data_IF_616962240990
#
_entry.id   IF_616962240990
#
_cell.length_a   1.000
_cell.length_b   1.000
_cell.length_c   1.000
_cell.angle_alpha   90.00
_cell.angle_beta   90.00
_cell.angle_gamma   90.00
#
_symmetry.space_group_name_H-M   'P 1'
#
loop_
_entity.id
_entity.type
_entity.pdbx_description
1 polymer ?
#
# COMPACT_ATOMS: atom_id res chain seq x y z
N UNK A 1 14.12 28.82 45.74
CA UNK A 1 13.33 27.52 45.84
C UNK A 1 13.37 27.07 44.07
N UNK A 2 14.16 26.36 43.82
CA UNK A 2 14.57 25.37 42.81
C UNK A 2 13.10 25.03 42.81
N UNK A 3 11.96 24.98 41.27
CA UNK A 3 11.07 23.92 41.36
C UNK A 3 11.65 22.00 40.32
N UNK A 4 11.59 21.34 40.94
CA UNK A 4 11.68 19.83 40.73
C UNK A 4 11.89 20.01 38.59
N UNK A 5 13.27 19.77 38.70
CA UNK A 5 13.86 19.58 36.95
C UNK A 5 12.49 18.43 36.52
N UNK A 6 11.98 18.57 35.23
CA UNK A 6 11.07 18.04 34.21
C UNK A 6 12.30 16.57 34.20
N UNK A 7 11.49 15.46 33.99
CA UNK A 7 11.81 14.41 33.28
C UNK A 7 12.59 14.76 31.98
N UNK A 8 13.67 14.33 31.95
CA UNK A 8 14.46 14.45 30.34
C UNK A 8 13.96 12.92 29.53
N UNK A 9 13.44 13.66 28.27
CA UNK A 9 12.83 11.99 28.10
C UNK A 9 14.46 11.34 27.62
N UNK A 10 13.96 9.58 27.94
CA UNK A 10 15.34 8.83 28.08
C UNK A 10 15.71 8.69 26.81
N UNK A 11 17.38 8.94 26.21
CA UNK A 11 17.73 8.61 24.85
C UNK A 11 17.83 6.97 24.27
N UNK A 12 16.88 7.01 23.57
CA UNK A 12 17.08 5.35 22.47
C UNK A 12 18.58 4.93 23.00
N UNK A 13 18.39 4.05 23.73
CA UNK A 13 19.63 2.59 23.99
C UNK A 13 20.21 2.33 22.87
N UNK A 14 21.39 3.17 22.69
CA UNK A 14 22.02 2.69 21.25
C UNK A 14 23.13 1.55 21.51
N UNK A 15 22.39 0.96 22.63
CA UNK A 15 23.52 -0.57 22.39
C UNK A 15 22.58 -1.91 21.99
N UNK A 16 23.09 -2.63 21.38
CA UNK A 16 22.67 -3.85 20.30
C UNK A 16 22.96 -5.14 21.17
N UNK A 17 21.54 -5.49 21.57
CA UNK A 17 21.61 -6.77 22.44
C UNK A 17 21.40 -8.28 21.43
N UNK A 18 23.07 -8.65 21.57
CA UNK A 18 22.59 -9.88 20.80
C UNK A 18 22.66 -11.20 21.30
N UNK A 19 21.71 -12.26 20.90
CA UNK A 19 22.04 -13.75 21.34
C UNK A 19 22.21 -14.36 20.55
N UNK A 20 23.00 -15.91 20.82
CA UNK A 20 23.54 -16.69 19.69
C UNK A 20 23.79 -18.41 19.84
N UNK A 21 23.80 -19.18 19.97
CA UNK A 21 25.01 -20.43 19.99
C UNK A 21 25.95 -20.47 19.60
N UNK A 22 26.80 -19.35 18.78
CA UNK A 22 28.09 -18.97 18.94
C UNK A 22 28.42 -17.25 19.03
N UNK A 23 28.90 -16.85 19.58
CA UNK A 23 29.65 -15.44 19.07
C UNK A 23 31.32 -15.35 19.12
N UNK A 24 31.87 -15.16 18.48
CA UNK A 24 33.59 -15.26 18.12
C UNK A 24 34.05 -13.85 17.16
N UNK A 25 35.05 -13.77 17.64
CA UNK A 25 35.46 -12.52 17.02
C UNK A 25 36.67 -12.66 15.88
N UNK A 26 36.62 -12.60 14.90
CA UNK A 26 38.14 -12.70 13.08
C UNK A 26 38.54 -11.48 13.34
N UNK A 27 39.85 -11.88 14.60
CA UNK A 27 40.66 -10.46 14.67
C UNK A 27 41.77 -10.26 13.57
N UNK A 28 41.67 -11.20 12.65
CA UNK A 28 42.27 -10.68 11.57
C UNK A 28 41.83 -9.91 10.38
N UNK A 29 40.17 -10.22 10.13
CA UNK A 29 39.51 -9.45 9.10
C UNK A 29 38.58 -8.48 10.43
N UNK A 30 38.84 -8.47 11.83
CA UNK A 30 38.31 -6.96 12.28
C UNK A 30 36.67 -7.26 12.57
N UNK A 31 36.21 -8.38 12.17
CA UNK A 31 34.58 -8.84 12.40
C UNK A 31 34.45 -9.61 13.22
N UNK A 32 32.91 -9.22 13.97
CA UNK A 32 32.05 -10.06 15.00
C UNK A 32 31.76 -11.19 14.05
N UNK A 33 31.40 -12.31 14.56
CA UNK A 33 30.18 -13.23 14.19
C UNK A 33 29.67 -13.93 14.72
N UNK A 34 28.33 -13.91 14.68
CA UNK A 34 27.49 -14.96 15.44
C UNK A 34 26.81 -15.78 14.76
N UNK A 35 26.49 -17.15 15.15
CA UNK A 35 26.12 -18.57 14.13
C UNK A 35 25.39 -18.94 15.39
N UNK A 36 23.84 -20.09 14.87
CA UNK A 36 23.06 -20.63 15.04
C UNK A 36 22.39 -19.69 15.97
N UNK A 37 20.89 -19.62 15.59
CA UNK A 37 19.72 -19.08 16.29
C UNK A 37 20.04 -17.27 16.99
N UNK A 38 20.38 -17.01 16.10
CA UNK A 38 20.69 -15.30 16.05
C UNK A 38 19.84 -14.43 16.58
N UNK A 39 19.72 -13.71 17.58
CA UNK A 39 18.69 -13.02 17.95
C UNK A 39 19.42 -11.58 17.83
N UNK A 40 19.10 -10.43 17.47
CA UNK A 40 19.77 -9.14 17.84
C UNK A 40 18.60 -7.98 17.61
N UNK A 41 18.35 -7.49 19.50
CA UNK A 41 16.93 -6.21 19.57
C UNK A 41 18.99 -4.94 19.53
N UNK A 42 17.97 -4.05 18.43
CA UNK A 42 18.49 -2.81 18.15
C UNK A 42 17.14 -1.91 18.18
N UNK A 43 16.91 -0.85 18.84
CA UNK A 43 16.30 0.05 18.98
C UNK A 43 14.86 -0.35 18.92
N UNK A 44 14.02 -0.96 19.36
CA UNK A 44 12.97 -1.87 19.47
C UNK A 44 12.72 -2.67 18.32
N UNK A 45 13.76 -3.11 17.56
CA UNK A 45 13.89 -3.88 16.53
C UNK A 45 14.15 -5.34 16.47
N UNK A 46 13.45 -6.16 16.03
CA UNK A 46 14.31 -7.53 16.41
C UNK A 46 14.43 -7.94 15.01
N UNK A 47 15.51 -8.49 14.96
CA UNK A 47 16.48 -9.17 13.61
C UNK A 47 16.43 -10.95 13.96
N UNK A 48 15.92 -11.61 13.27
CA UNK A 48 16.79 -12.98 13.33
C UNK A 48 17.18 -13.89 12.27
N UNK A 49 18.39 -14.35 12.28
CA UNK A 49 19.43 -15.31 11.65
C UNK A 49 19.45 -16.49 11.91
N UNK A 50 20.36 -17.20 10.57
CA UNK A 50 21.52 -18.70 11.24
C UNK A 50 22.40 -17.86 11.08
N UNK A 51 23.24 -16.92 10.51
CA UNK A 51 24.10 -16.32 10.59
C UNK A 51 24.11 -14.50 10.98
N UNK A 52 25.05 -13.55 11.59
CA UNK A 52 25.26 -12.48 11.75
C UNK A 52 26.44 -12.08 11.59
N UNK A 53 27.32 -11.00 10.76
CA UNK A 53 28.77 -10.92 10.50
C UNK A 53 28.57 -9.15 11.23
N UNK A 54 29.18 -8.75 11.73
CA UNK A 54 29.39 -7.25 12.21
C UNK A 54 30.96 -7.26 11.69
N UNK A 55 30.80 -6.05 10.52
CA UNK A 55 32.38 -5.91 9.97
C UNK A 55 32.37 -4.64 10.37
N UNK A 56 33.78 -4.26 11.44
CA UNK A 56 33.73 -3.42 11.92
C UNK A 56 34.41 -2.19 11.18
N UNK A 57 35.69 -2.77 10.05
CA UNK A 57 35.77 -1.75 9.08
C UNK A 57 34.98 -0.88 8.35
N UNK A 58 33.97 -1.71 7.68
CA UNK A 58 33.27 -1.04 6.78
C UNK A 58 32.11 -0.32 7.89
N UNK A 59 31.67 -0.53 8.73
CA UNK A 59 30.74 -0.35 9.52
C UNK A 59 29.88 -0.90 9.27
N UNK A 60 29.48 -2.48 8.01
CA UNK A 60 28.53 -2.89 7.78
C UNK A 60 27.83 -3.85 8.92
N UNK A 61 26.87 -4.81 8.19
CA UNK A 61 25.87 -6.01 9.42
C UNK A 61 25.24 -6.38 8.15
N UNK A 62 25.88 -8.00 8.06
CA UNK A 62 25.39 -9.00 7.15
C UNK A 62 24.51 -10.03 7.83
N UNK A 63 23.62 -10.53 7.56
CA UNK A 63 22.40 -11.58 8.01
C UNK A 63 22.20 -12.33 7.04
N UNK A 64 22.16 -13.47 7.20
CA UNK A 64 21.84 -14.62 6.35
C UNK A 64 21.81 -15.66 6.83
N UNK A 65 20.51 -16.72 6.24
CA UNK A 65 19.88 -17.75 6.43
C UNK A 65 18.64 -17.52 6.92
N UNK A 66 17.48 -17.42 6.59
CA UNK A 66 15.92 -17.60 7.86
C UNK A 66 15.52 -16.28 8.31
N UNK A 67 16.42 -15.21 7.57
CA UNK A 67 16.51 -13.38 8.02
C UNK A 67 14.61 -13.27 8.32
N UNK A 68 14.72 -12.54 9.73
CA UNK A 68 13.49 -12.09 9.85
C UNK A 68 13.55 -10.67 10.77
N UNK A 69 13.64 -9.87 10.00
CA UNK A 69 13.08 -8.71 10.58
C UNK A 69 12.01 -8.19 10.96
N UNK A 70 11.67 -8.17 12.48
CA UNK A 70 10.31 -7.36 13.38
C UNK A 70 10.31 -5.66 13.77
N UNK A 71 9.69 -4.94 13.31
CA UNK A 71 9.66 -3.61 13.92
C UNK A 71 9.03 -3.49 15.00
N UNK A 72 9.17 -2.27 15.25
CA UNK A 72 8.37 -1.75 16.39
C UNK A 72 6.80 -1.90 16.39
N UNK A 73 6.61 -1.68 14.81
CA UNK A 73 5.03 -2.01 14.57
C UNK A 73 4.76 -3.54 14.98
N UNK A 74 5.31 -4.27 14.75
CA UNK A 74 5.11 -5.63 14.81
C UNK A 74 5.09 -6.58 12.81
N UNK A 75 5.77 -5.22 12.30
CA UNK A 75 5.79 -5.80 10.81
C UNK A 75 6.45 -6.42 10.65
N UNK A 76 6.36 -7.48 9.84
CA UNK A 76 7.34 -8.64 9.94
C UNK A 76 7.90 -8.70 7.99
N UNK A 77 9.42 -8.64 7.67
CA UNK A 77 9.97 -8.84 7.17
C UNK A 77 10.99 -10.24 6.80
N UNK A 78 11.17 -10.54 5.33
CA UNK A 78 12.09 -11.68 5.64
C UNK A 78 12.73 -11.73 4.24
N UNK A 79 14.11 -12.30 4.23
CA UNK A 79 14.69 -12.56 3.42
C UNK A 79 16.07 -13.73 3.44
N UNK A 80 17.17 -13.88 2.71
CA UNK A 80 17.71 -14.83 2.33
C UNK A 80 18.93 -14.47 3.13
N UNK A 81 19.37 -12.92 2.45
CA UNK A 81 20.21 -12.89 3.21
C UNK A 81 19.99 -10.58 2.96
N UNK A 82 20.42 -9.95 3.81
CA UNK A 82 20.53 -8.73 4.38
C UNK A 82 21.85 -8.19 4.61
N UNK A 83 22.47 -7.23 3.74
CA UNK A 83 23.31 -6.37 4.58
C UNK A 83 22.98 -5.13 4.48
N UNK A 84 23.43 -3.96 5.66
CA UNK A 84 23.01 -3.16 6.07
C UNK A 84 24.30 -2.22 7.06
N UNK A 85 23.52 -0.97 7.04
CA UNK A 85 24.99 -0.10 7.89
C UNK A 85 24.78 -0.39 9.30
N UNK A 86 25.21 0.15 10.21
CA UNK A 86 25.21 0.23 11.48
C UNK A 86 24.07 1.36 11.94
N UNK A 87 23.70 1.91 10.79
CA UNK A 87 21.79 3.24 11.02
C UNK A 87 20.88 2.04 10.58
N UNK A 88 21.29 0.81 10.26
CA UNK A 88 20.27 0.63 9.61
C UNK A 88 19.37 1.32 8.40
N UNK A 89 20.22 2.93 7.80
CA UNK A 89 19.95 3.22 6.62
C UNK A 89 19.80 2.94 4.99
N UNK A 90 20.94 2.62 5.12
CA UNK A 90 21.46 2.32 3.99
C UNK A 90 21.41 0.55 3.77
N UNK A 91 20.90 -0.17 2.60
CA UNK A 91 21.25 -1.57 2.65
C UNK A 91 20.57 -2.33 1.55
N UNK A 92 21.02 -3.42 1.24
CA UNK A 92 20.44 -4.47 0.42
C UNK A 92 19.83 -5.54 0.93
N UNK A 93 18.59 -6.61 0.44
CA UNK A 93 17.99 -7.60 0.73
C UNK A 93 18.00 -8.69 -0.48
N UNK A 94 18.55 -9.72 -0.34
CA UNK A 94 17.91 -10.80 -1.49
C UNK A 94 17.12 -11.96 -0.89
N UNK A 95 16.07 -11.79 -1.96
CA UNK A 95 14.96 -12.90 -1.49
C UNK A 95 14.21 -12.22 -0.53
N UNK A 96 13.65 -10.93 -0.57
CA UNK A 96 12.96 -10.20 -0.06
C UNK A 96 11.49 -10.27 0.10
N UNK A 97 10.79 -10.69 1.08
CA UNK A 97 9.26 -10.14 1.48
C UNK A 97 8.58 -9.31 2.52
N UNK A 98 7.49 -9.13 2.51
CA UNK A 98 7.11 -8.24 3.72
C UNK A 98 5.92 -8.66 3.27
N UNK A 99 5.21 -8.58 5.22
CA UNK A 99 3.65 -8.36 5.53
C UNK A 99 3.43 -6.97 5.88
N UNK A 100 2.69 -6.29 5.23
CA UNK A 100 2.22 -5.12 5.43
C UNK A 100 1.34 -5.25 6.32
N UNK A 101 1.01 -3.64 6.87
CA UNK A 101 -0.10 -4.10 7.82
C UNK A 101 -1.58 -3.96 6.62
N UNK A 102 -2.55 -4.46 7.64
CA UNK A 102 -3.70 -4.80 6.66
C UNK A 102 -3.52 -6.20 5.75
N UNK A 103 -2.60 -6.65 6.00
CA UNK A 103 -2.70 -7.75 5.27
C UNK A 103 -2.05 -7.48 3.63
N UNK A 104 -1.72 -6.83 3.20
CA UNK A 104 -0.88 -7.00 2.44
C UNK A 104 0.59 -7.38 2.27
N UNK A 105 0.79 -8.33 1.29
CA UNK A 105 2.10 -9.12 1.00
C UNK A 105 2.83 -8.38 -0.31
N UNK A 106 4.67 -8.30 -0.14
CA UNK A 106 4.87 -7.43 -1.07
C UNK A 106 6.62 -9.19 -0.94
N UNK A 107 6.94 -9.48 -2.38
CA UNK A 107 7.76 -10.00 -2.62
C UNK A 107 8.42 -9.46 -3.09
N UNK A 108 10.10 -10.01 -3.26
CA UNK A 108 11.05 -9.08 -4.60
C UNK A 108 12.41 -10.22 -4.60
N UNK A 109 12.83 -9.90 -5.58
CA UNK A 109 14.18 -10.98 -5.80
C UNK A 109 15.23 -10.09 -4.80
N UNK A 110 14.91 -8.68 -5.16
CA UNK A 110 16.18 -7.25 -3.96
C UNK A 110 15.34 -6.54 -3.78
N UNK A 111 15.70 -6.02 -2.65
CA UNK A 111 15.13 -4.68 -1.97
C UNK A 111 16.62 -3.85 -1.65
N UNK A 112 16.40 -2.27 -1.78
CA UNK A 112 17.74 -1.77 -1.83
C UNK A 112 17.00 -0.60 -1.20
N UNK A 113 17.61 -0.15 0.24
CA UNK A 113 17.44 0.90 1.26
C UNK A 113 17.80 1.59 0.61
N UNK A 114 17.83 3.32 1.38
CA UNK A 114 18.61 4.29 0.90
C UNK A 114 18.43 5.65 2.21
N UNK A 115 18.94 5.96 2.55
CA UNK A 115 19.43 6.87 3.64
C UNK A 115 18.36 7.95 3.43
N UNK A 116 18.13 8.52 1.61
CA UNK A 116 16.96 9.57 1.54
C UNK A 116 15.76 9.00 1.03
N UNK A 117 15.82 8.05 1.74
CA UNK A 117 14.35 7.48 2.05
C UNK A 117 13.71 6.62 0.84
N UNK A 118 14.36 6.39 -0.65
CA UNK A 118 14.22 5.98 -1.77
C UNK A 118 14.40 4.23 -1.46
N UNK A 119 13.42 3.65 -1.52
CA UNK A 119 13.40 2.23 -1.41
C UNK A 119 13.24 1.27 -2.50
N UNK A 120 13.87 0.92 -3.36
CA UNK A 120 13.90 0.16 -4.88
C UNK A 120 13.84 -1.05 -4.47
N UNK A 121 12.88 -1.99 -5.50
CA UNK A 121 12.11 -3.23 -5.31
C UNK A 121 12.60 -4.01 -6.69
N UNK A 122 13.32 -5.15 -6.97
CA UNK A 122 13.47 -5.31 -8.33
C UNK A 122 12.82 -6.52 -8.55
N UNK A 123 12.02 -6.88 -9.84
CA UNK A 123 11.37 -8.16 -9.86
C UNK A 123 10.00 -8.51 -8.51
N UNK A 124 9.27 -7.91 -8.30
CA UNK A 124 8.20 -7.21 -7.71
C UNK A 124 7.02 -7.92 -7.63
N UNK A 125 6.63 -8.74 -6.35
CA UNK A 125 4.94 -8.74 -6.85
C UNK A 125 4.29 -8.31 -5.59
N UNK A 126 3.09 -7.94 -5.65
CA UNK A 126 2.33 -6.94 -4.87
C UNK A 126 1.07 -7.38 -4.62
N UNK A 127 0.35 -7.90 -3.64
CA UNK A 127 -1.20 -8.08 -3.47
C UNK A 127 -1.50 -7.55 -2.13
N UNK A 128 -2.81 -7.16 -2.21
CA UNK A 128 -3.44 -6.87 -0.98
C UNK A 128 -4.57 -8.03 -0.47
N UNK A 129 -4.42 -9.16 -1.07
CA UNK A 129 -5.44 -10.20 -0.84
C UNK A 129 -4.34 -11.28 -0.08
N UNK A 130 -5.01 -11.33 1.07
CA UNK A 130 -4.41 -12.70 1.79
C UNK A 130 -4.27 -13.87 1.20
N UNK A 131 -2.79 -13.92 1.29
CA UNK A 131 -2.33 -15.65 0.75
C UNK A 131 -2.20 -16.66 1.48
N UNK A 132 -3.08 -17.41 1.75
CA UNK A 132 -2.85 -18.68 2.86
C UNK A 132 -2.13 -19.95 2.15
N UNK A 133 -1.74 -20.62 2.88
CA UNK A 133 -1.20 -21.94 2.44
C UNK A 133 -2.22 -22.66 1.54
N UNK A 134 -3.39 -22.99 1.76
CA UNK A 134 -4.06 -23.48 1.18
C UNK A 134 -4.61 -23.16 -0.60
N UNK A 135 -4.27 -21.24 -0.60
CA UNK A 135 -4.95 -20.87 -1.56
C UNK A 135 -3.98 -19.62 -2.00
N UNK A 136 -2.78 -20.40 -2.71
CA UNK A 136 -1.31 -19.61 -3.34
C UNK A 136 -1.61 -18.53 -4.08
N UNK A 137 -2.47 -18.45 -5.01
CA UNK A 137 -2.74 -17.83 -5.92
C UNK A 137 -3.80 -16.25 -5.47
N UNK A 138 -3.30 -15.19 -5.29
CA UNK A 138 -4.13 -13.92 -4.95
C UNK A 138 -4.95 -14.12 -6.38
N UNK A 139 -6.61 -13.35 -5.84
CA UNK A 139 -7.16 -12.71 -6.74
C UNK A 139 -6.68 -11.84 -7.64
N UNK A 140 -6.23 -10.73 -7.02
CA UNK A 140 -5.55 -10.16 -7.82
C UNK A 140 -4.03 -9.76 -7.02
N UNK A 141 -2.98 -9.12 -8.32
CA UNK A 141 -1.58 -8.87 -8.22
C UNK A 141 -0.83 -7.90 -9.10
N UNK A 142 -0.05 -7.30 -8.29
CA UNK A 142 1.09 -6.39 -9.37
C UNK A 142 2.11 -6.97 -9.31
N UNK A 143 2.46 -7.35 -10.83
CA UNK A 143 3.68 -7.84 -11.00
C UNK A 143 4.45 -6.66 -11.68
N UNK A 144 5.47 -6.69 -11.00
CA UNK A 144 6.55 -5.40 -12.18
C UNK A 144 7.59 -5.68 -11.90
N UNK A 145 8.97 -5.47 -12.91
CA UNK A 145 9.81 -5.89 -13.11
C UNK A 145 10.91 -4.63 -12.40
N UNK A 146 10.30 -3.51 -11.83
CA UNK A 146 10.95 -2.75 -10.58
C UNK A 146 9.78 -1.87 -9.94
N UNK A 147 9.32 -1.95 -8.55
CA UNK A 147 8.94 -0.87 -7.47
C UNK A 147 9.93 -0.21 -7.07
N UNK A 148 9.76 1.38 -7.24
CA UNK A 148 10.41 2.13 -6.21
C UNK A 148 9.40 2.87 -5.35
N UNK A 149 9.44 2.82 -4.08
CA UNK A 149 8.86 3.60 -2.95
C UNK A 149 9.66 4.81 -2.47
N UNK A 150 9.55 6.29 -2.83
CA UNK A 150 9.78 7.25 -2.50
C UNK A 150 9.02 8.11 -0.91
N UNK A 151 9.46 7.87 0.08
CA UNK A 151 8.98 8.01 1.20
C UNK A 151 8.30 9.78 1.39
N UNK A 152 9.12 10.50 0.72
CA UNK A 152 9.33 12.02 0.63
C UNK A 152 7.92 11.90 0.16
N UNK A 153 7.71 11.65 -1.29
CA UNK A 153 6.80 12.01 -2.11
C UNK A 153 5.61 11.24 -1.80
N UNK A 154 5.86 10.20 -0.75
CA UNK A 154 4.44 9.41 -0.97
C UNK A 154 4.12 8.44 -1.97
N UNK A 155 4.87 7.95 -2.54
CA UNK A 155 4.29 7.69 -3.82
C UNK A 155 5.22 6.32 -4.41
N UNK A 156 4.34 5.23 -4.36
CA UNK A 156 5.00 3.99 -4.99
C UNK A 156 4.96 4.18 -7.01
N UNK A 157 6.19 4.24 -7.57
CA UNK A 157 6.10 3.91 -9.01
C UNK A 157 6.97 2.19 -9.61
N UNK A 158 5.87 1.87 -10.61
CA UNK A 158 6.17 0.98 -11.18
C UNK A 158 6.75 0.88 -12.95
N UNK A 159 7.84 0.01 -12.74
CA UNK A 159 8.03 -0.29 -14.33
C UNK A 159 7.71 -1.57 -15.10
N UNK A 160 7.43 -1.65 -16.08
CA UNK A 160 6.94 -2.45 -16.23
C UNK A 160 5.84 -3.44 -15.53
N UNK A 161 4.51 -2.94 -15.25
CA UNK A 161 3.82 -3.50 -14.27
C UNK A 161 2.66 -4.46 -15.48
N UNK A 162 2.68 -5.26 -14.49
CA UNK A 162 1.30 -6.75 -15.07
C UNK A 162 0.26 -6.19 -13.82
N UNK A 163 -1.20 -6.26 -14.54
CA UNK A 163 -1.91 -6.63 -13.40
C UNK A 163 -2.39 -8.34 -13.55
N UNK A 164 -2.38 -9.02 -12.77
CA UNK A 164 -2.83 -10.21 -13.02
C UNK A 164 -4.28 -10.51 -11.76
N UNK A 165 -4.84 -11.31 -12.41
CA UNK A 165 -6.25 -11.87 -11.87
C UNK A 165 -6.34 -13.30 -12.02
N UNK A 166 -6.24 -13.51 -10.59
CA UNK A 166 -6.21 -15.24 -10.39
C UNK A 166 -5.07 -15.92 -10.85
N UNK A 167 -3.94 -15.08 -10.91
CA UNK A 167 -2.58 -15.38 -12.03
C UNK A 167 -2.82 -15.37 -13.67
N UNK A 168 -3.99 -14.89 -13.83
CA UNK A 168 -3.87 -14.08 -15.37
C UNK A 168 -3.51 -12.92 -15.48
N UNK A 169 -2.49 -13.00 -16.39
CA UNK A 169 -1.69 -11.22 -17.26
C UNK A 169 -3.28 -10.30 -17.57
N UNK A 170 -3.83 -9.65 -17.26
CA UNK A 170 -5.33 -8.48 -17.73
C UNK A 170 -4.48 -7.48 -18.52
N UNK A 171 -4.18 -6.96 -17.43
CA UNK A 171 -3.34 -5.41 -17.99
C UNK A 171 -1.65 -4.92 -18.14
N UNK A 172 -1.21 -4.59 -19.22
CA UNK A 172 0.19 -4.27 -18.96
C UNK A 172 0.26 -2.20 -18.78
N UNK A 173 1.41 -2.08 -18.05
CA UNK A 173 1.75 -0.94 -17.90
C UNK A 173 2.76 -0.54 -17.88
N UNK A 174 3.28 0.10 -18.77
CA UNK A 174 4.99 0.63 -18.87
C UNK A 174 5.58 1.34 -17.70
N UNK A 175 4.88 1.76 -17.18
CA UNK A 175 4.70 2.91 -15.91
C UNK A 175 3.74 3.02 -15.81
N UNK A 176 3.52 2.97 -13.77
CA UNK A 176 2.07 2.77 -13.09
C UNK A 176 2.72 3.49 -11.87
N UNK A 177 1.90 4.89 -11.34
CA UNK A 177 2.48 5.07 -10.09
C UNK A 177 1.15 5.45 -9.26
N UNK A 178 1.13 4.99 -7.84
CA UNK A 178 0.01 4.91 -6.86
C UNK A 178 0.71 5.91 -5.46
N UNK A 179 -0.61 6.21 -4.87
CA UNK A 179 0.25 7.36 -3.41
C UNK A 179 0.60 5.79 -2.53
N UNK A 180 1.40 5.75 -2.15
CA UNK A 180 1.63 5.03 -0.58
C UNK A 180 0.11 4.73 0.14
N UNK A 181 -0.17 3.33 0.72
CA UNK A 181 -1.39 3.20 1.31
C UNK A 181 -1.33 4.07 2.78
N UNK A 182 -0.60 4.34 3.21
CA UNK A 182 0.26 4.69 4.63
C UNK A 182 -0.16 6.47 4.40
N UNK A 183 -0.45 6.99 2.71
CA UNK A 183 -0.14 8.48 2.58
C UNK A 183 -1.37 8.99 3.05
N UNK A 184 -1.69 9.94 3.42
CA UNK A 184 -2.77 11.02 3.40
C UNK A 184 -3.25 10.75 1.98
N UNK A 185 -5.01 11.00 2.17
CA UNK A 185 -6.18 11.33 1.47
C UNK A 185 -5.66 11.95 0.07
N UNK A 186 -5.33 11.24 -1.00
CA UNK A 186 -4.55 12.21 -2.30
C UNK A 186 -5.66 11.45 -3.68
N UNK A 187 -5.77 12.85 -4.36
CA UNK A 187 -6.67 12.58 -5.30
C UNK A 187 -5.72 11.74 -6.16
N UNK A 188 -6.63 11.16 -7.50
CA UNK A 188 -6.02 10.02 -8.46
C UNK A 188 -7.04 8.90 -8.89
N UNK A 189 -6.86 8.12 -9.96
CA UNK A 189 -7.24 7.29 -10.49
C UNK A 189 -7.80 5.79 -9.62
N UNK A 190 -8.69 5.27 -9.46
CA UNK A 190 -9.33 4.92 -8.60
C UNK A 190 -9.30 3.08 -9.99
N UNK A 191 -9.30 2.07 -9.14
CA UNK A 191 -9.45 1.30 -10.14
C UNK A 191 -10.51 1.20 -10.48
N UNK A 192 -10.31 1.02 -12.40
CA UNK A 192 -11.40 1.19 -13.49
C UNK A 192 -12.56 -0.18 -12.83
N UNK A 193 -13.24 -0.33 -13.83
CA UNK A 193 -14.42 -1.30 -13.84
C UNK A 193 -14.77 -1.44 -15.26
N UNK A 194 -14.88 -2.48 -15.68
CA UNK A 194 -15.03 -2.98 -17.13
C UNK A 194 -15.80 -4.39 -17.24
N UNK A 195 -16.68 -4.86 -17.87
CA UNK A 195 -17.94 -5.28 -17.83
C UNK A 195 -18.78 -5.45 -19.08
N UNK A 196 -19.58 -6.99 -19.58
CA UNK A 196 -20.81 -6.94 -19.84
C UNK A 196 -21.94 -7.19 -20.06
N UNK A 197 -23.22 -6.28 -20.21
CA UNK A 197 -24.02 -6.62 -20.10
C UNK A 197 -25.29 -6.60 -21.58
N UNK A 198 -26.45 -7.49 -21.17
CA UNK A 198 -27.60 -7.33 -22.25
C UNK A 198 -27.70 -5.64 -22.32
N UNK A 199 -27.98 -5.09 -21.72
CA UNK A 199 -28.24 -3.44 -22.15
C UNK A 199 -27.37 -2.61 -22.22
N UNK A 200 -26.24 -2.80 -21.95
CA UNK A 200 -25.03 -1.85 -22.01
C UNK A 200 -24.67 -2.19 -22.87
N UNK A 201 -23.95 -3.03 -23.39
CA UNK A 201 -22.84 -4.25 -23.97
C UNK A 201 -21.34 -4.18 -23.51
N UNK A 202 -20.82 -4.30 -23.94
CA UNK A 202 -19.35 -4.11 -23.29
C UNK A 202 -19.22 -2.42 -22.97
N UNK A 203 -18.86 -2.36 -21.82
CA UNK A 203 -18.72 -0.73 -20.88
C UNK A 203 -17.63 -1.06 -20.51
N UNK A 204 -17.27 0.24 -19.99
CA UNK A 204 -15.67 0.79 -19.47
C UNK A 204 -16.15 2.03 -18.89
N UNK A 205 -15.76 2.13 -17.47
CA UNK A 205 -16.22 2.94 -16.03
C UNK A 205 -14.52 2.80 -15.14
N UNK A 206 -13.82 4.74 -15.59
CA UNK A 206 -12.99 5.14 -15.07
C UNK A 206 -12.90 6.04 -13.78
N UNK A 207 -13.39 5.86 -12.54
CA UNK A 207 -13.72 6.55 -11.55
C UNK A 207 -12.23 7.70 -11.46
N UNK A 208 -12.29 8.97 -11.27
CA UNK A 208 -11.26 9.35 -10.61
C UNK A 208 -11.91 9.98 -8.89
N UNK A 209 -10.65 10.02 -8.16
CA UNK A 209 -10.87 10.13 -6.99
C UNK A 209 -10.33 12.03 -6.43
N UNK A 210 -11.20 12.74 -5.84
CA UNK A 210 -10.33 13.79 -5.91
C UNK A 210 -10.87 14.54 -4.50
N UNK A 211 -9.62 14.66 -3.88
CA UNK A 211 -9.63 14.92 -2.18
C UNK A 211 -10.06 16.55 -2.42
N UNK A 212 -10.69 16.98 -2.47
CA UNK A 212 -10.91 18.77 -2.85
C UNK A 212 -10.70 19.13 -0.74
N UNK A 213 -10.71 18.82 0.03
CA UNK A 213 -10.11 18.81 1.39
C UNK A 213 -10.44 17.76 2.23
N UNK A 214 -9.40 17.99 3.68
CA UNK A 214 -9.16 16.97 4.68
C UNK A 214 -10.82 16.18 4.73
N UNK A 215 -11.93 16.98 4.56
CA UNK A 215 -13.37 16.66 5.06
C UNK A 215 -14.56 17.00 4.38
N UNK A 216 -13.83 16.85 2.64
CA UNK A 216 -14.78 16.42 1.74
C UNK A 216 -14.08 15.57 0.93
N UNK A 217 -14.63 15.57 -0.19
CA UNK A 217 -14.40 14.11 -1.60
C UNK A 217 -15.21 14.16 -2.88
N UNK A 218 -14.56 14.32 -3.88
CA UNK A 218 -16.05 14.14 -5.45
C UNK A 218 -15.14 12.60 -5.84
N UNK A 219 -15.77 11.66 -6.06
CA UNK A 219 -15.33 10.95 -7.13
C UNK A 219 -16.09 11.29 -8.32
N UNK A 220 -15.22 11.21 -9.17
CA UNK A 220 -15.96 11.45 -11.04
C UNK A 220 -15.92 10.19 -11.66
N UNK A 221 -16.93 9.57 -11.92
CA UNK A 221 -16.51 8.50 -12.93
C UNK A 221 -17.82 8.16 -14.10
N UNK A 222 -16.83 8.68 -15.05
CA UNK A 222 -17.24 8.51 -16.56
C UNK A 222 -17.22 7.16 -17.06
N UNK A 223 -18.33 6.97 -17.31
CA UNK A 223 -18.15 5.48 -18.05
C UNK A 223 -18.84 5.66 -19.63
N UNK A 224 -18.43 4.75 -20.27
CA UNK A 224 -18.74 4.74 -21.75
C UNK A 224 -19.08 3.11 -22.46
N UNK A 225 -19.91 3.05 -22.86
CA UNK A 225 -20.62 1.70 -23.40
C UNK A 225 -20.66 1.53 -24.93
N UNK A 226 -20.72 0.60 -25.07
CA UNK A 226 -21.10 -0.31 -26.57
C UNK A 226 -22.68 0.52 -27.11
N UNK A 227 -23.57 0.06 -26.29
CA UNK A 227 -25.02 0.20 -26.81
C UNK A 227 -25.99 1.42 -26.07
N UNK A 228 -25.07 2.44 -25.17
CA UNK A 228 -25.52 3.47 -24.43
C UNK A 228 -24.77 4.37 -24.62
N UNK A 229 -25.29 5.82 -24.64
CA UNK A 229 -24.36 7.44 -24.73
C UNK A 229 -23.69 7.06 -23.06
N UNK A 230 -22.65 7.86 -23.59
CA UNK A 230 -21.52 8.24 -22.21
C UNK A 230 -22.54 8.41 -20.79
N UNK A 231 -21.94 8.02 -19.58
CA UNK A 231 -22.58 8.56 -18.48
C UNK A 231 -21.72 8.73 -17.56
N UNK A 232 -22.00 10.11 -16.76
CA UNK A 232 -21.19 10.42 -16.13
C UNK A 232 -22.06 10.56 -14.76
N UNK A 233 -21.10 9.90 -13.40
CA UNK A 233 -21.28 9.60 -12.30
C UNK A 233 -20.86 10.05 -11.29
N UNK A 234 -21.27 11.13 -10.44
CA UNK A 234 -20.41 12.25 -9.34
C UNK A 234 -21.05 11.63 -7.85
N UNK A 235 -19.99 11.03 -7.38
CA UNK A 235 -20.29 11.01 -5.45
C UNK A 235 -19.56 11.70 -5.07
N UNK A 236 -20.30 12.92 -4.32
CA UNK A 236 -19.87 13.49 -3.01
C UNK A 236 -20.20 13.60 -1.78
N UNK A 237 -18.75 13.03 -0.60
CA UNK A 237 -19.04 13.07 0.32
C UNK A 237 -18.30 14.49 0.98
N UNK A 238 -19.11 14.29 1.79
CA UNK A 238 -18.48 15.73 3.20
C UNK A 238 -18.91 15.19 4.49
N UNK A 239 -17.80 15.05 5.63
CA UNK A 239 -17.71 14.83 6.73
C UNK A 239 -17.92 16.26 7.64
N UNK A 240 -18.76 16.47 8.32
CA UNK A 240 -18.54 17.77 9.62
C UNK A 240 -18.76 16.98 11.04
N UNK A 241 -18.33 17.64 12.09
CA UNK A 241 -18.18 17.69 13.13
C UNK A 241 -19.09 16.57 13.45
N UNK A 242 -20.20 16.94 13.69
CA UNK A 242 -21.68 16.44 14.10
C UNK A 242 -22.06 15.03 13.10
N UNK A 243 -21.88 14.95 11.52
CA UNK A 243 -22.21 14.01 10.72
C UNK A 243 -21.51 13.93 9.75
N UNK A 244 -22.18 13.30 8.54
CA UNK A 244 -21.93 13.41 7.47
C UNK A 244 -22.97 13.72 5.76
N UNK A 245 -22.58 14.44 5.13
CA UNK A 245 -23.46 13.73 3.70
C UNK A 245 -22.92 13.56 2.58
N UNK A 246 -23.69 12.29 1.53
CA UNK A 246 -23.48 12.15 0.53
C UNK A 246 -24.76 12.21 -0.41
N UNK A 247 -23.76 12.64 -1.15
CA UNK A 247 -24.56 12.99 -2.41
C UNK A 247 -24.27 12.50 -3.75
N UNK A 248 -25.21 11.26 -4.33
CA UNK A 248 -24.58 10.40 -5.21
C UNK A 248 -25.62 11.30 -7.05
N UNK A 249 -24.93 11.61 -7.73
CA UNK A 249 -25.89 11.49 -8.91
C UNK A 249 -25.28 11.06 -10.13
N UNK A 250 -25.74 11.18 -11.02
CA UNK A 250 -25.47 10.92 -13.21
C UNK A 250 -26.37 11.93 -13.67
N UNK A 251 -25.42 11.82 -15.09
CA UNK A 251 -26.11 12.63 -16.21
C UNK A 251 -25.87 11.55 -17.57
N UNK A 252 -26.93 11.54 -18.06
CA UNK A 252 -26.67 11.04 -19.26
C UNK A 252 -27.57 11.29 -20.61
N UNK A 253 -27.27 11.65 -21.82
CA UNK A 253 -27.84 11.97 -22.87
C UNK A 253 -28.21 10.63 -23.73
N UNK A 254 -29.73 10.09 -23.44
CA UNK A 254 -29.90 8.89 -24.42
C UNK A 254 -31.47 9.30 -24.14
N UNK A 255 -31.89 8.21 -25.08
CA UNK A 255 -33.56 7.54 -25.38
C UNK A 255 -34.21 7.30 -24.57
N UNK A 256 -35.14 6.58 -24.71
CA UNK A 256 -35.99 5.84 -23.78
C UNK A 256 -35.86 4.51 -23.67
N UNK A 257 -35.70 3.46 -23.50
CA UNK A 257 -35.81 1.91 -23.62
C UNK A 257 -37.31 1.37 -23.40
N UNK A 258 -37.89 0.35 -24.57
CA UNK A 258 -38.77 -0.15 -24.44
C UNK A 258 -38.74 -1.85 -23.26
N UNK A 259 -39.68 -2.42 -23.16
CA UNK A 259 -39.73 -3.17 -22.66
C UNK A 259 -38.37 -4.55 -22.39
N UNK A 260 -38.26 -5.06 -24.07
CA UNK A 260 -37.44 -5.19 -24.21
C UNK A 260 -35.60 -4.85 -24.61
N UNK A 261 -35.76 -3.74 -23.56
CA UNK A 261 -34.39 -3.36 -23.89
C UNK A 261 -33.71 -2.31 -24.45
N UNK A 262 -35.03 -2.28 -26.11
CA UNK A 262 -34.69 -1.02 -27.26
C UNK A 262 -34.19 0.25 -27.11
N UNK A 263 -33.59 1.36 -27.59
CA UNK A 263 -33.85 2.15 -27.39
C UNK A 263 -35.00 2.76 -28.87
N UNK A 264 -35.66 3.76 -28.08
CA UNK A 264 -36.74 4.48 -29.05
C UNK A 264 -36.76 5.87 -28.31
N UNK A 265 -37.49 7.07 -29.72
CA UNK A 265 -37.82 8.06 -29.06
C UNK A 265 -36.33 9.11 -29.24
N UNK A 266 -36.84 10.06 -29.19
CA UNK A 266 -35.70 11.39 -28.93
C UNK A 266 -34.62 11.09 -27.69
N UNK A 267 -33.27 11.49 -28.08
CA UNK A 267 -32.42 12.01 -27.21
C UNK A 267 -32.63 12.88 -25.88
N UNK A 268 -32.90 12.68 -24.57
CA UNK A 268 -32.93 13.77 -23.73
C UNK A 268 -32.07 13.88 -22.32
N UNK A 269 -31.82 14.45 -21.68
CA UNK A 269 -30.92 14.56 -20.52
C UNK A 269 -31.54 14.00 -19.38
N UNK A 270 -30.94 12.78 -18.84
CA UNK A 270 -31.49 11.83 -18.20
C UNK A 270 -30.66 11.94 -16.72
N UNK A 271 -30.86 11.42 -15.65
CA UNK A 271 -30.16 11.32 -14.70
C UNK A 271 -30.99 11.45 -13.58
N UNK A 272 -30.31 11.23 -12.05
CA UNK A 272 -31.02 11.21 -10.81
C UNK A 272 -29.84 11.94 -9.93
N UNK A 273 -30.25 12.56 -8.88
CA UNK A 273 -29.76 12.90 -7.50
C UNK A 273 -30.16 12.44 -6.89
N UNK A 274 -29.07 11.70 -5.45
CA UNK A 274 -29.74 11.29 -4.40
C UNK A 274 -29.33 11.93 -3.26
N UNK A 275 -29.54 11.94 -2.02
CA UNK A 275 -28.91 13.38 -1.00
C UNK A 275 -29.01 11.84 0.26
N UNK A 276 -28.54 11.96 0.83
CA UNK A 276 -28.22 11.60 2.73
C UNK A 276 -27.92 12.01 3.47
N UNK A 277 -28.23 12.23 4.50
CA UNK A 277 -27.00 12.44 5.30
C UNK A 277 -27.71 12.00 6.91
N UNK A 278 -26.51 12.16 7.52
CA UNK A 278 -26.90 11.44 9.16
C UNK A 278 -25.88 12.53 10.29
N UNK A 279 -26.36 13.30 11.01
CA UNK A 279 -26.05 14.06 11.73
C UNK A 279 -26.35 14.05 13.95
N UNK A 280 -25.73 13.95 14.44
CA UNK A 280 -25.73 13.77 15.61
C UNK A 280 -26.07 14.62 16.54
N UNK A 281 -27.37 14.91 17.09
CA UNK A 281 -27.86 16.04 17.83
C UNK A 281 -27.30 15.66 19.06
N UNK A 282 -27.25 15.03 19.75
CA UNK A 282 -26.68 15.07 21.15
C UNK A 282 -26.06 12.86 21.23
N UNK A 283 -25.59 12.57 22.20
CA UNK A 283 -24.88 11.30 22.66
C UNK A 283 -26.61 9.97 21.86
N UNK A 284 -27.28 10.68 22.04
CA UNK A 284 -28.95 10.22 21.99
C UNK A 284 -29.36 9.86 21.06
N UNK A 285 -29.68 10.95 20.36
CA UNK A 285 -30.21 11.16 19.37
C UNK A 285 -29.62 11.86 17.83
N UNK A 286 -29.80 11.27 16.99
CA UNK A 286 -29.20 11.69 15.50
C UNK A 286 -30.76 12.04 14.29
N UNK A 287 -30.29 12.46 13.84
CA UNK A 287 -31.38 13.03 12.79
C UNK A 287 -30.97 12.45 11.39
N UNK A 288 -31.46 12.29 10.64
CA UNK A 288 -30.97 12.39 8.77
C UNK A 288 -32.09 12.59 8.17
N UNK A 289 -31.70 12.16 6.86
CA UNK A 289 -32.82 12.25 5.62
C UNK A 289 -31.71 11.69 4.20
#
# INVERSE_FOLDING_TARGET
QEGPASPQPAQPDERVVLEADYVYEVRDENKLVAEGNVEALYQGRILRADKLVYDRTTDKVRASGNVIIIDETGSQQFADEIEVDSTLEDGYAIGFSARLDQGATVAANSAIRQSNGVNALDQVVYTACPVCEEDKTPTWSVRARRAVLDQESQMISYRDAVIEVAGIPVFYFPFLAHPDPTSERRSGLLIPSAGNSSKLGLFYQQPYYWALSESSELTISPMVSQNVNPLLELDYRKRFYSGAININTSFTNEQDFDSDGELFGEEKLRGHIYGSGLFAINNEWKWGF
#
